data_IF_277670910833
#
_entry.id   IF_277670910833
#
_cell.length_a   1.000
_cell.length_b   1.000
_cell.length_c   1.000
_cell.angle_alpha   90.00
_cell.angle_beta   90.00
_cell.angle_gamma   90.00
#
_symmetry.space_group_name_H-M   'P 1'
#
loop_
_entity.id
_entity.type
_entity.pdbx_description
1 polymer ?
#
# COMPACT_ATOMS: atom_id res chain seq x y z
N UNK A 1 3.55 -2.12 9.27
CA UNK A 1 3.27 -0.44 10.03
C UNK A 1 4.66 0.02 10.14
N UNK A 2 4.70 -0.47 11.60
CA UNK A 2 5.74 1.09 12.23
C UNK A 2 7.01 0.51 12.25
N UNK A 3 7.59 -0.44 11.56
CA UNK A 3 8.69 -0.79 10.96
C UNK A 3 8.78 -0.18 9.46
N UNK A 4 8.06 -0.07 8.57
CA UNK A 4 8.30 0.08 7.44
C UNK A 4 7.69 1.53 7.01
N UNK A 5 7.17 2.06 8.06
CA UNK A 5 6.85 3.88 8.07
C UNK A 5 7.89 4.46 7.42
N UNK A 6 8.99 4.44 8.42
CA UNK A 6 10.00 5.57 8.90
C UNK A 6 10.82 4.98 7.39
N UNK A 7 11.45 4.00 7.07
CA UNK A 7 11.78 3.61 5.55
C UNK A 7 10.72 4.77 4.37
N UNK A 8 9.56 4.30 4.23
CA UNK A 8 8.85 4.43 3.34
C UNK A 8 8.79 6.26 3.55
N UNK A 9 8.77 6.87 4.16
CA UNK A 9 8.59 8.38 4.64
C UNK A 9 10.21 9.07 4.31
N UNK A 10 11.60 7.96 4.68
CA UNK A 10 12.68 8.21 3.76
C UNK A 10 12.79 8.53 2.37
N UNK A 11 11.99 7.58 1.86
CA UNK A 11 11.89 7.69 0.36
C UNK A 11 11.03 8.64 -0.44
N UNK A 12 9.86 8.81 0.58
CA UNK A 12 9.27 10.00 0.03
C UNK A 12 9.36 11.44 0.16
N UNK A 13 10.46 11.41 1.14
CA UNK A 13 10.98 13.11 1.83
C UNK A 13 12.39 13.39 0.49
N UNK A 14 12.70 11.62 -0.19
CA UNK A 14 13.99 11.84 -1.10
C UNK A 14 13.41 11.97 -2.53
N UNK A 15 12.86 11.25 -2.87
CA UNK A 15 11.93 11.24 -4.25
C UNK A 15 10.79 12.20 -4.24
N UNK A 16 10.09 12.41 -3.19
CA UNK A 16 9.00 13.55 -3.59
C UNK A 16 9.25 14.29 -4.38
N UNK A 17 10.36 14.78 -4.22
CA UNK A 17 10.73 16.40 -4.92
C UNK A 17 11.08 16.10 -6.35
N UNK A 18 12.16 14.94 -7.05
CA UNK A 18 12.78 15.24 -7.90
C UNK A 18 11.92 13.86 -9.01
N UNK A 19 11.04 12.86 -8.27
CA UNK A 19 10.63 11.52 -8.93
C UNK A 19 9.34 11.21 -8.79
N UNK A 20 8.72 12.25 -8.56
CA UNK A 20 7.45 11.45 -8.26
C UNK A 20 6.24 10.48 -9.00
N UNK A 21 6.79 10.59 -10.52
CA UNK A 21 6.27 9.42 -11.17
C UNK A 21 6.96 7.81 -10.76
N UNK A 22 8.22 8.21 -10.57
CA UNK A 22 8.87 6.46 -10.10
C UNK A 22 8.53 6.47 -8.20
N UNK A 23 8.29 7.73 -7.60
CA UNK A 23 7.77 7.14 -6.37
C UNK A 23 6.71 6.86 -6.15
N UNK A 24 5.20 7.07 -7.16
CA UNK A 24 4.17 6.55 -7.15
C UNK A 24 4.21 5.58 -7.40
N UNK A 25 5.20 4.47 -8.72
CA UNK A 25 5.17 2.59 -9.07
C UNK A 25 5.58 2.26 -7.68
N UNK A 26 6.58 3.04 -7.34
CA UNK A 26 7.20 2.52 -5.89
C UNK A 26 6.13 2.16 -4.79
N UNK A 27 5.49 3.18 -4.39
CA UNK A 27 3.92 3.01 -3.51
C UNK A 27 3.25 2.22 -3.90
N UNK A 28 2.73 2.03 -5.20
CA UNK A 28 1.94 1.00 -5.60
C UNK A 28 2.36 -0.30 -5.61
N UNK A 29 3.46 -0.56 -5.95
CA UNK A 29 4.23 -1.53 -5.89
C UNK A 29 4.49 -2.05 -4.00
N UNK A 30 4.41 -1.10 -3.27
CA UNK A 30 4.39 -1.73 -1.61
C UNK A 30 2.73 -2.33 -1.73
N UNK A 31 1.72 -1.19 -2.13
CA UNK A 31 0.17 -1.85 -2.43
C UNK A 31 0.19 -3.21 -2.80
N UNK A 32 0.90 -3.68 -4.14
CA UNK A 32 0.98 -5.00 -4.28
C UNK A 32 1.38 -5.84 -3.40
N UNK A 33 2.46 -5.40 -2.87
CA UNK A 33 3.18 -6.51 -1.99
C UNK A 33 2.04 -6.97 -0.76
N UNK A 34 0.93 -5.75 -0.44
CA UNK A 34 0.04 -6.08 1.54
C UNK A 34 -0.45 -6.75 0.85
N UNK A 35 -1.23 -6.35 -0.82
CA UNK A 35 -2.05 -7.89 -1.38
C UNK A 35 -2.17 -8.92 -1.44
N UNK A 36 -0.46 -9.05 -1.79
CA UNK A 36 0.17 -10.59 -1.84
C UNK A 36 0.07 -11.35 -0.32
N UNK A 37 0.54 -10.27 0.51
CA UNK A 37 0.44 -10.79 1.91
C UNK A 37 -0.94 -10.67 2.57
N UNK A 38 -1.76 -10.46 2.06
CA UNK A 38 -3.34 -10.18 2.97
C UNK A 38 -3.62 -11.86 1.71
N UNK A 39 -3.14 -11.95 1.15
CA UNK A 39 -3.80 -13.25 0.04
C UNK A 39 -3.19 -14.49 0.92
N UNK A 40 -1.64 -14.53 1.14
CA UNK A 40 -1.10 -15.68 2.15
C UNK A 40 -1.73 -15.84 3.30
N UNK A 41 -1.72 -14.60 4.10
CA UNK A 41 -2.36 -14.42 5.89
C UNK A 41 -3.40 -15.07 5.80
N UNK A 42 -4.89 -14.62 5.17
CA UNK A 42 -6.19 -15.00 5.14
C UNK A 42 -6.60 -16.23 4.19
N UNK A 43 -7.25 -17.13 4.74
CA UNK A 43 -7.52 -18.28 3.83
C UNK A 43 -8.47 -18.27 2.81
N UNK A 44 -9.61 -17.00 3.00
CA UNK A 44 -10.35 -17.16 2.20
C UNK A 44 -9.61 -16.30 0.89
N UNK A 45 -8.53 -15.86 1.21
CA UNK A 45 -8.56 -14.59 0.17
C UNK A 45 -7.21 -15.31 -0.93
N UNK A 46 -6.63 -16.72 -0.37
CA UNK A 46 -5.55 -16.96 -1.46
C UNK A 46 -5.71 -17.20 -2.60
N UNK A 47 -6.93 -17.69 -2.99
CA UNK A 47 -7.34 -17.62 -4.59
C UNK A 47 -8.09 -16.33 -5.38
N UNK A 48 -8.24 -15.50 -4.22
CA UNK A 48 -9.44 -14.20 -4.62
C UNK A 48 -8.33 -12.47 -4.35
N UNK A 49 -7.69 -12.77 -5.37
CA UNK A 49 -6.89 -11.78 -5.60
C UNK A 49 -7.91 -10.00 -5.58
N UNK A 50 -8.85 -10.04 -6.58
CA UNK A 50 -9.55 -9.10 -6.33
C UNK A 50 -9.89 -8.44 -4.95
N UNK A 51 -10.79 -9.89 -4.22
CA UNK A 51 -11.52 -9.80 -2.74
C UNK A 51 -10.20 -9.51 -1.92
N UNK A 52 -8.83 -9.48 -1.94
CA UNK A 52 -7.84 -9.23 -1.19
C UNK A 52 -7.48 -7.89 -1.28
N UNK A 53 -7.69 -7.16 -2.59
CA UNK A 53 -7.51 -5.84 -3.03
C UNK A 53 -8.94 -5.02 -2.46
N UNK A 54 -9.50 -5.62 -2.89
CA UNK A 54 -11.08 -4.59 -1.76
C UNK A 54 -10.82 -4.48 -0.43
N UNK A 55 -10.49 -5.81 -0.25
CA UNK A 55 -10.50 -5.51 1.76
C UNK A 55 -8.86 -4.74 2.13
N UNK A 56 -8.47 -4.70 1.30
CA UNK A 56 -7.04 -4.06 1.91
C UNK A 56 -6.81 -2.57 1.24
N UNK A 57 -7.77 -2.17 0.12
CA UNK A 57 -8.83 -1.06 -0.10
C UNK A 57 -9.95 -0.33 1.06
N UNK A 58 -10.60 -1.35 1.89
CA UNK A 58 -11.46 -0.83 2.56
C UNK A 58 -10.62 -0.50 4.02
N UNK A 59 -9.42 -1.39 4.07
CA UNK A 59 -8.59 -1.25 5.31
C UNK A 59 -7.88 0.06 5.33
N UNK A 60 -7.49 0.61 4.20
CA UNK A 60 -6.93 1.60 3.83
C UNK A 60 -7.55 2.58 3.93
N UNK A 61 -9.24 2.78 3.25
CA UNK A 61 -9.84 4.13 3.92
C UNK A 61 -10.25 4.02 5.46
N UNK A 62 -10.41 3.13 5.90
CA UNK A 62 -10.50 2.91 7.26
C UNK A 62 -9.83 3.29 8.15
N UNK A 63 -8.54 2.97 8.15
CA UNK A 63 -7.19 3.67 9.12
C UNK A 63 -6.10 3.81 8.26
N UNK A 64 -6.21 5.09 7.15
CA UNK A 64 -5.52 5.67 6.45
C UNK A 64 -3.98 5.92 6.75
N UNK A 65 -3.90 6.27 8.37
CA UNK A 65 -2.55 6.24 8.96
C UNK A 65 -1.63 5.47 9.39
N UNK A 66 -2.36 3.89 8.87
CA UNK A 66 -1.17 2.70 9.29
C UNK A 66 0.08 2.76 8.26
N UNK A 67 0.04 3.08 6.93
CA UNK A 67 1.08 2.96 6.53
C UNK A 67 0.90 4.83 5.90
N UNK A 68 1.99 4.80 5.77
CA UNK A 68 2.81 6.42 5.33
C UNK A 68 2.45 6.66 4.05
N UNK A 69 2.31 6.09 2.77
CA UNK A 69 2.09 6.01 1.61
C UNK A 69 0.56 6.58 1.14
N UNK A 70 -0.37 5.49 2.03
CA UNK A 70 -1.69 5.93 2.31
C UNK A 70 -2.44 6.83 2.70
N UNK A 71 -1.56 7.58 3.25
CA UNK A 71 -2.10 9.04 3.83
C UNK A 71 -1.76 10.12 2.54
N UNK A 72 -0.95 9.63 1.56
CA UNK A 72 -0.77 10.17 0.45
C UNK A 72 -1.63 10.11 -0.54
N UNK A 73 -3.18 9.68 -0.28
CA UNK A 73 -4.06 9.06 -1.16
C UNK A 73 -3.26 8.07 -2.30
N UNK A 74 -2.20 7.62 -1.66
CA UNK A 74 -1.76 6.45 -2.54
C UNK A 74 -2.27 5.22 -2.44
N UNK A 75 -3.80 4.99 -2.15
CA UNK A 75 -4.45 3.82 -1.81
C UNK A 75 -4.12 2.63 -2.68
N UNK A 76 -4.25 1.17 -2.05
CA UNK A 76 -4.64 0.20 -3.09
C UNK A 76 -5.54 0.46 -4.24
N UNK A 77 -5.14 0.30 -5.12
CA UNK A 77 -6.55 0.77 -6.32
C UNK A 77 -8.02 -0.82 -5.86
N UNK A 78 -8.66 -0.55 -5.91
CA UNK A 78 -10.23 -1.02 -6.22
C UNK A 78 -11.32 -0.42 -6.66
N UNK A 79 -11.09 -0.78 -8.30
CA UNK A 79 -11.70 -0.20 -8.87
C UNK A 79 -13.26 -0.60 -8.76
#
# INVERSE_FOLDING_TARGET
ARRINPIVRGWIRYYGLYYKSVLRGVLDHLNWILIQWVRRKYKPFRRHQRQAMYWLARLARRQPSLFAHWQMGILPAAE
#
